data_IF_176139732832
#
_entry.id   IF_176139732832
#
_cell.length_a   1.000
_cell.length_b   1.000
_cell.length_c   1.000
_cell.angle_alpha   90.00
_cell.angle_beta   90.00
_cell.angle_gamma   90.00
#
_symmetry.space_group_name_H-M   'P 1'
#
loop_
_entity.id
_entity.type
_entity.pdbx_description
1 polymer ?
#
# COMPACT_ATOMS: atom_id res chain seq x y z
N UNK A 1 -2.60 -3.76 -7.73
CA UNK A 1 -1.80 -5.41 -7.11
C UNK A 1 -1.53 -5.43 -5.89
N UNK A 2 -0.45 -4.84 -5.46
CA UNK A 2 0.06 -5.38 -4.30
C UNK A 2 -0.81 -5.10 -2.51
N UNK A 3 -1.21 -4.07 -2.92
CA UNK A 3 -2.99 -3.19 -1.48
C UNK A 3 -3.86 -4.17 -1.73
N UNK A 4 -4.28 -4.72 -2.70
CA UNK A 4 -5.28 -5.91 -2.60
C UNK A 4 -5.32 -7.11 -2.10
N UNK A 5 -3.83 -7.48 -2.15
CA UNK A 5 -3.27 -8.86 -2.27
C UNK A 5 -2.86 -8.86 -0.31
N UNK A 6 -2.86 -7.46 0.28
CA UNK A 6 -2.64 -7.40 1.68
C UNK A 6 -3.82 -7.47 2.34
N UNK A 7 -5.07 -6.40 1.70
CA UNK A 7 -6.22 -6.22 2.35
C UNK A 7 -6.83 -8.34 2.50
N UNK A 8 -6.81 -8.72 1.12
CA UNK A 8 -7.54 -9.99 1.20
C UNK A 8 -6.53 -11.27 2.25
N UNK A 9 -5.81 -10.66 2.75
CA UNK A 9 -4.88 -11.43 3.19
C UNK A 9 -4.99 -11.36 4.86
N UNK A 10 -6.26 -10.29 5.26
CA UNK A 10 -6.12 -9.56 6.28
C UNK A 10 -5.47 -8.66 6.87
N UNK A 11 -4.29 -7.85 6.47
CA UNK A 11 -3.49 -6.81 6.54
C UNK A 11 -3.84 -5.75 6.63
N UNK A 12 -3.86 -4.60 7.45
CA UNK A 12 -4.28 -3.25 7.14
C UNK A 12 -4.20 -2.61 6.26
N UNK A 13 -4.46 -2.10 4.94
CA UNK A 13 -4.47 -1.47 4.07
C UNK A 13 -3.65 -0.04 4.28
N UNK A 14 -3.73 0.47 5.11
CA UNK A 14 -3.41 1.89 5.92
C UNK A 14 -2.01 1.75 6.24
N UNK A 15 -1.42 0.61 6.15
CA UNK A 15 -0.16 0.34 6.90
C UNK A 15 0.88 0.68 5.22
N UNK A 16 0.30 0.25 3.91
CA UNK A 16 1.02 0.48 2.60
C UNK A 16 1.62 1.93 2.78
N UNK A 17 0.48 3.03 2.90
CA UNK A 17 0.85 4.20 3.07
C UNK A 17 2.13 4.74 3.83
N UNK A 18 1.73 4.31 5.24
CA UNK A 18 3.09 4.17 6.04
C UNK A 18 4.46 3.92 5.54
N UNK A 19 4.46 2.67 5.23
CA UNK A 19 5.93 1.96 4.39
C UNK A 19 6.34 3.05 3.37
N UNK A 20 5.21 3.78 2.77
CA UNK A 20 5.57 4.44 1.21
C UNK A 20 6.21 5.74 1.61
N UNK A 21 5.73 6.41 2.85
CA UNK A 21 6.18 8.01 3.61
C UNK A 21 7.57 7.75 4.34
N UNK A 22 7.59 6.00 5.29
CA UNK A 22 9.25 5.91 5.63
C UNK A 22 10.20 5.73 4.44
N UNK A 23 9.89 5.06 3.16
CA UNK A 23 10.65 4.88 2.17
C UNK A 23 10.78 6.55 1.91
N UNK A 24 10.19 7.09 1.95
CA UNK A 24 10.06 8.66 0.90
C UNK A 24 11.14 9.57 2.11
N UNK A 25 10.65 9.18 3.31
CA UNK A 25 11.46 10.20 4.37
C UNK A 25 13.29 9.72 4.27
N UNK A 26 12.92 8.29 4.39
CA UNK A 26 14.82 7.18 4.57
C UNK A 26 15.34 7.08 3.25
N UNK A 27 14.41 7.72 2.32
CA UNK A 27 15.61 7.84 0.93
C UNK A 27 16.08 9.32 0.64
N UNK A 28 17.23 9.55 0.44
CA UNK A 28 17.75 10.74 0.03
C UNK A 28 17.46 11.59 -1.31
N UNK A 29 17.40 12.81 -1.95
CA UNK A 29 16.99 13.66 -2.93
C UNK A 29 16.39 12.31 -4.47
N UNK A 30 15.26 11.86 -4.44
CA UNK A 30 15.20 10.97 -5.30
C UNK A 30 15.06 11.54 -6.71
N UNK A 31 16.12 10.84 -7.83
CA UNK A 31 16.05 11.33 -9.41
C UNK A 31 14.27 11.63 -9.66
N UNK A 32 13.90 12.62 -10.54
CA UNK A 32 13.28 13.04 -10.91
C UNK A 32 12.33 11.49 -11.42
N UNK A 33 11.24 11.53 -11.56
CA UNK A 33 10.44 10.16 -11.62
C UNK A 33 11.04 9.63 -13.31
N UNK A 34 11.13 10.46 -14.19
CA UNK A 34 11.47 10.20 -15.62
C UNK A 34 12.86 9.67 -16.03
N UNK A 35 13.67 9.54 -14.99
CA UNK A 35 15.14 9.25 -15.01
C UNK A 35 15.18 7.81 -13.94
N UNK A 36 13.90 7.64 -13.08
CA UNK A 36 14.04 6.45 -12.27
C UNK A 36 13.43 5.14 -13.18
N UNK A 37 14.00 4.27 -12.88
CA UNK A 37 13.19 2.57 -12.72
C UNK A 37 12.32 2.12 -11.93
N UNK A 38 11.79 3.03 -10.91
CA UNK A 38 11.06 3.00 -9.93
C UNK A 38 9.90 4.31 -10.13
N UNK A 39 8.72 4.26 -9.80
CA UNK A 39 7.94 4.87 -9.27
C UNK A 39 7.85 5.98 -8.26
N UNK A 40 8.06 7.14 -8.27
CA UNK A 40 8.00 8.51 -7.72
C UNK A 40 7.12 8.04 -6.27
N UNK A 41 8.03 8.25 -5.11
CA UNK A 41 7.09 7.94 -3.71
C UNK A 41 5.75 8.51 -3.90
N UNK A 42 5.51 10.16 -4.38
CA UNK A 42 4.66 10.72 -4.22
C UNK A 42 3.29 10.07 -4.93
N UNK A 43 3.70 9.73 -6.25
CA UNK A 43 2.57 8.99 -7.14
C UNK A 43 2.22 7.94 -6.64
N UNK A 44 2.85 7.08 -6.17
CA UNK A 44 2.88 6.05 -5.45
C UNK A 44 1.47 6.09 -4.07
N UNK A 45 2.15 6.65 -3.30
CA UNK A 45 1.26 7.04 -2.26
C UNK A 45 -0.40 7.27 -2.49
N UNK A 46 -0.33 9.14 -3.68
CA UNK A 46 -1.54 8.81 -4.25
C UNK A 46 -2.53 8.03 -5.12
N UNK A 47 -1.84 6.74 -5.57
CA UNK A 47 -2.55 5.75 -6.10
C UNK A 47 -2.33 4.73 -4.77
N UNK A 48 -2.17 4.69 -3.93
CA UNK A 48 -2.71 4.12 -2.69
C UNK A 48 -3.90 4.61 -1.92
N UNK A 49 -3.81 5.57 -2.23
CA UNK A 49 -5.06 6.64 -1.36
C UNK A 49 -5.90 6.38 -2.46
N UNK A 50 -6.05 6.75 -3.60
CA UNK A 50 -7.43 6.39 -4.34
C UNK A 50 -8.04 4.87 -4.45
N UNK A 51 -7.13 4.00 -4.51
CA UNK A 51 -7.58 2.41 -4.24
C UNK A 51 -7.72 2.07 -2.59
N UNK A 52 -7.86 3.27 -1.87
CA UNK A 52 -7.89 2.74 -0.01
C UNK A 52 -9.21 2.20 0.20
N UNK A 53 -10.75 2.97 -0.96
CA UNK A 53 -11.88 2.37 0.01
C UNK A 53 -11.91 1.20 -0.56
N UNK A 54 -12.04 0.86 -1.82
CA UNK A 54 -11.83 -0.48 -2.13
C UNK A 54 -10.62 -2.07 -1.55
N UNK A 55 -9.44 -1.57 -0.79
CA UNK A 55 -8.85 -2.10 0.05
C UNK A 55 -9.47 -2.14 1.07
N UNK A 56 -10.06 -1.57 1.82
CA UNK A 56 -10.81 -0.97 3.24
C UNK A 56 -12.29 -2.26 3.05
N UNK A 57 -13.00 -2.03 2.31
CA UNK A 57 -13.77 -3.38 1.94
C UNK A 57 -13.30 -4.81 1.38
N UNK A 58 -12.15 -4.53 0.84
CA UNK A 58 -11.64 -6.09 0.65
C UNK A 58 -10.84 -6.84 2.18
N UNK A 59 -10.38 -5.78 2.97
CA UNK A 59 -10.08 -6.02 4.26
C UNK A 59 -11.18 -6.40 5.66
N UNK A 60 -12.04 -5.98 5.25
CA UNK A 60 -13.31 -6.09 6.18
C UNK A 60 -14.09 -7.45 5.51
N UNK A 61 -14.15 -7.89 4.34
CA UNK A 61 -14.82 -8.92 3.93
C UNK A 61 -13.11 -10.24 3.71
N UNK A 62 -12.62 -9.56 4.50
CA UNK A 62 -11.38 -10.59 4.78
C UNK A 62 -11.49 -11.30 6.63
N UNK A 63 -12.36 -12.50 5.97
CA UNK A 63 -12.87 -13.39 7.24
C UNK A 63 -11.30 -13.45 8.13
N UNK A 64 -11.66 -13.30 9.09
CA UNK A 64 -10.57 -14.01 10.38
C UNK A 64 -10.17 -15.33 10.01
N UNK A 65 -9.44 -15.85 9.53
CA UNK A 65 -8.95 -17.46 9.36
C UNK A 65 -9.48 -18.39 10.50
N UNK A 66 -10.44 -19.19 10.10
CA UNK A 66 -11.03 -19.88 10.87
C UNK A 66 -10.11 -20.85 11.30
N UNK A 67 -9.75 -20.30 12.60
CA UNK A 67 -8.46 -21.36 14.05
C UNK A 67 -9.51 -21.93 14.27
N UNK A 68 -10.93 -22.72 14.36
CA UNK A 68 -11.85 -23.52 14.39
C UNK A 68 -11.00 -24.84 14.23
N UNK A 69 -9.62 -25.61 14.40
CA UNK A 69 -9.17 -27.18 14.47
C UNK A 69 -10.30 -27.87 15.35
#
# INVERSE_FOLDING_TARGET
MGLAIMARAGFDPQQSVVLWRNMAAAGGGQPPEFLSTHPAHGSRIEALQQAMEEALASHRDANPADCSG
#
